data_IF_595023560461
#
_entry.id   IF_595023560461
#
_cell.length_a   1.000
_cell.length_b   1.000
_cell.length_c   1.000
_cell.angle_alpha   90.00
_cell.angle_beta   90.00
_cell.angle_gamma   90.00
#
_symmetry.space_group_name_H-M   'P 1'
#
loop_
_entity.id
_entity.type
_entity.pdbx_description
1 polymer ?
#
# COMPACT_ATOMS: atom_id res chain seq x y z
N UNK A 1 -35.05 -32.05 -16.02
CA UNK A 1 -34.07 -30.75 -16.30
C UNK A 1 -34.56 -29.99 -15.41
N UNK A 2 -35.68 -29.45 -15.24
CA UNK A 2 -36.18 -28.18 -14.05
C UNK A 2 -35.39 -28.17 -12.84
N UNK A 3 -35.04 -29.16 -12.09
CA UNK A 3 -34.22 -29.78 -10.86
C UNK A 3 -32.42 -29.24 -11.28
N UNK A 4 -32.55 -29.37 -12.28
CA UNK A 4 -30.85 -29.15 -12.34
C UNK A 4 -31.04 -27.01 -12.82
N UNK A 5 -31.62 -26.87 -13.21
CA UNK A 5 -31.87 -25.48 -13.22
C UNK A 5 -32.08 -25.13 -11.89
N UNK A 6 -32.57 -25.34 -11.10
CA UNK A 6 -32.69 -24.90 -9.68
C UNK A 6 -31.39 -24.71 -9.33
N UNK A 7 -31.22 -26.03 -8.66
CA UNK A 7 -29.84 -26.44 -8.02
C UNK A 7 -28.57 -24.92 -8.64
N UNK A 8 -28.54 -25.02 -9.97
CA UNK A 8 -27.76 -24.18 -10.81
C UNK A 8 -28.49 -22.57 -10.34
N UNK A 9 -29.19 -21.90 -10.24
CA UNK A 9 -30.09 -20.93 -9.80
C UNK A 9 -29.47 -20.29 -8.23
N UNK A 10 -29.67 -21.38 -7.53
CA UNK A 10 -29.17 -21.01 -5.88
C UNK A 10 -27.66 -21.27 -5.66
N UNK A 11 -27.11 -21.89 -6.75
CA UNK A 11 -25.66 -22.04 -6.91
C UNK A 11 -25.36 -20.68 -7.25
N UNK A 12 -25.40 -19.92 -8.11
CA UNK A 12 -25.57 -18.46 -8.87
C UNK A 12 -25.40 -17.37 -7.83
N UNK A 13 -26.92 -17.83 -6.82
CA UNK A 13 -27.40 -16.76 -5.78
C UNK A 13 -25.73 -16.78 -4.47
N UNK A 14 -25.74 -18.12 -4.16
CA UNK A 14 -24.28 -18.46 -3.49
C UNK A 14 -22.98 -17.78 -3.29
N UNK A 15 -23.03 -17.80 -4.99
CA UNK A 15 -21.58 -17.25 -5.87
C UNK A 15 -21.71 -15.96 -5.87
N UNK A 16 -22.54 -15.09 -5.77
CA UNK A 16 -22.99 -13.66 -6.01
C UNK A 16 -22.56 -12.68 -4.86
N UNK A 17 -23.58 -13.86 -3.58
CA UNK A 17 -23.16 -13.27 -2.28
C UNK A 17 -22.24 -13.69 -1.73
N UNK A 18 -21.13 -14.33 -2.16
CA UNK A 18 -19.70 -14.73 -1.37
C UNK A 18 -18.76 -13.62 -2.21
N UNK A 19 -19.29 -13.33 -3.51
CA UNK A 19 -18.11 -12.28 -4.47
C UNK A 19 -18.15 -11.20 -3.64
N UNK A 20 -19.84 -10.46 -4.00
CA UNK A 20 -19.81 -9.58 -3.25
C UNK A 20 -19.40 -9.14 -1.73
N UNK A 21 -19.24 -10.15 -0.73
CA UNK A 21 -18.49 -10.11 0.31
C UNK A 21 -16.96 -9.94 -0.18
N UNK A 22 -16.74 -10.64 -0.84
CA UNK A 22 -14.96 -10.84 -1.21
C UNK A 22 -14.66 -9.20 -1.70
N UNK A 23 -15.27 -9.09 -2.84
CA UNK A 23 -15.31 -7.36 -3.13
C UNK A 23 -15.31 -6.02 -2.37
N UNK A 24 -16.06 -6.37 -1.09
CA UNK A 24 -16.33 -5.31 0.22
C UNK A 24 -15.33 -5.67 0.80
N UNK A 25 -14.48 -7.17 1.01
CA UNK A 25 -13.31 -7.46 1.96
C UNK A 25 -12.08 -7.05 1.13
N UNK A 26 -11.87 -6.87 -0.07
CA UNK A 26 -10.58 -6.46 -0.63
C UNK A 26 -10.55 -5.00 -1.14
N UNK A 27 -12.21 -4.30 -0.61
CA UNK A 27 -12.21 -2.72 -1.01
C UNK A 27 -11.10 -2.15 -1.19
N UNK A 28 -9.91 -2.05 -1.87
CA UNK A 28 -8.66 -1.09 -2.20
C UNK A 28 -8.38 -0.75 -1.19
N UNK A 29 -9.63 0.60 -0.26
CA UNK A 29 -9.27 1.34 0.37
C UNK A 29 -9.04 0.79 1.82
N UNK A 30 -9.19 -0.30 2.27
CA UNK A 30 -8.99 -0.62 3.73
C UNK A 30 -7.28 -1.14 3.39
N UNK A 31 -7.11 -1.56 2.24
CA UNK A 31 -5.85 -2.03 1.64
C UNK A 31 -4.32 -0.81 1.90
N UNK A 32 -5.42 -0.14 0.85
CA UNK A 32 -4.56 1.33 1.01
C UNK A 32 -4.05 2.23 2.15
N UNK A 33 -5.18 2.18 2.60
CA UNK A 33 -5.01 2.67 4.49
C UNK A 33 -3.74 1.99 5.01
N UNK A 34 -4.28 0.90 5.27
CA UNK A 34 -3.01 -0.23 5.69
C UNK A 34 -1.00 0.45 5.37
N UNK A 35 -1.62 0.07 4.47
CA UNK A 35 0.06 0.36 3.41
C UNK A 35 0.48 2.03 3.79
N UNK A 36 -0.44 2.96 3.16
CA UNK A 36 -0.38 3.90 4.11
C UNK A 36 0.21 4.26 5.28
N UNK A 37 -0.49 4.09 6.56
CA UNK A 37 -0.13 4.31 7.89
C UNK A 37 1.27 3.83 8.26
N UNK A 38 1.37 2.06 7.40
CA UNK A 38 2.97 1.52 7.62
C UNK A 38 4.48 2.37 6.61
N UNK A 39 3.45 3.11 5.47
CA UNK A 39 4.85 4.17 5.05
C UNK A 39 5.13 5.77 6.28
N UNK A 40 3.89 5.64 6.43
CA UNK A 40 3.98 7.14 7.50
C UNK A 40 4.38 6.67 8.98
N UNK A 41 4.18 5.61 9.55
CA UNK A 41 5.06 5.27 10.91
C UNK A 41 6.29 5.38 10.98
N UNK A 42 7.09 5.32 9.92
CA UNK A 42 8.62 5.31 9.41
C UNK A 42 9.10 6.33 10.06
N UNK A 43 8.46 7.72 9.20
CA UNK A 43 8.64 8.87 9.42
C UNK A 43 7.65 10.07 10.90
N UNK A 44 6.57 9.32 11.34
CA UNK A 44 5.46 10.05 12.07
C UNK A 44 5.40 9.04 13.03
N UNK A 45 5.69 9.40 14.28
CA UNK A 45 4.71 8.46 15.16
C UNK A 45 3.79 8.07 15.34
N UNK A 46 2.79 7.35 15.60
CA UNK A 46 1.45 7.34 15.63
C UNK A 46 0.41 7.11 16.60
N UNK A 47 1.27 7.32 17.73
CA UNK A 47 0.10 7.69 18.74
C UNK A 47 0.27 9.44 19.29
N UNK A 48 1.60 10.11 19.25
CA UNK A 48 1.85 11.62 19.71
C UNK A 48 1.25 12.43 18.08
N UNK A 49 1.62 11.75 16.81
CA UNK A 49 1.41 13.04 15.90
C UNK A 49 3.37 13.13 15.89
N UNK A 50 3.93 13.01 16.19
CA UNK A 50 5.24 13.38 16.44
C UNK A 50 6.50 13.18 15.36
N UNK A 51 6.90 13.97 14.53
CA UNK A 51 7.80 13.85 13.99
C UNK A 51 9.21 12.80 14.04
N UNK A 52 9.47 11.76 13.38
CA UNK A 52 10.52 10.64 13.32
C UNK A 52 11.65 11.93 12.74
N UNK A 53 12.07 12.75 13.80
CA UNK A 53 13.60 13.50 12.95
C UNK A 53 14.24 12.97 12.42
N UNK A 54 15.15 11.74 13.74
CA UNK A 54 16.12 11.31 13.37
C UNK A 54 16.04 10.38 11.73
N UNK A 55 14.91 9.44 11.32
CA UNK A 55 14.78 8.91 10.49
C UNK A 55 14.57 9.31 9.21
N UNK A 56 14.12 11.18 9.41
CA UNK A 56 13.80 12.14 8.20
C UNK A 56 15.12 12.23 7.86
N UNK A 57 15.80 12.75 9.15
CA UNK A 57 17.40 12.99 8.68
C UNK A 57 18.15 12.48 8.08
N UNK A 58 18.27 11.17 8.61
CA UNK A 58 19.11 9.69 7.46
C UNK A 58 18.54 9.62 6.10
N UNK A 59 17.40 10.15 5.68
CA UNK A 59 16.56 9.77 4.63
C UNK A 59 17.35 11.18 3.64
N UNK A 60 17.06 12.30 4.28
CA UNK A 60 17.20 13.48 3.82
C UNK A 60 18.72 13.22 3.45
N UNK A 61 19.84 12.91 4.50
CA UNK A 61 21.17 12.86 4.34
C UNK A 61 21.92 11.95 3.03
N UNK A 62 21.43 10.76 2.98
CA UNK A 62 20.92 9.78 2.22
C UNK A 62 21.19 10.14 0.71
N UNK A 63 19.90 10.67 0.36
CA UNK A 63 19.59 11.86 -0.93
C UNK A 63 20.62 12.63 -1.09
N UNK A 64 20.80 13.83 -0.51
CA UNK A 64 21.69 14.53 -0.52
C UNK A 64 23.46 14.05 -1.12
N UNK A 65 23.47 12.57 0.02
CA UNK A 65 24.70 12.21 -0.38
C UNK A 65 24.81 11.54 -1.62
N UNK A 66 23.72 11.13 -2.17
CA UNK A 66 24.02 10.86 -3.77
C UNK A 66 23.65 11.50 -4.54
N UNK A 67 23.13 12.43 -4.26
CA UNK A 67 23.38 13.59 -5.62
C UNK A 67 24.64 14.23 -5.69
N UNK A 68 24.79 14.28 -4.43
CA UNK A 68 26.40 14.91 -4.43
C UNK A 68 27.53 14.27 -5.26
N UNK A 69 27.21 12.66 -4.66
CA UNK A 69 28.07 11.77 -5.44
C UNK A 69 28.14 11.54 -6.98
N UNK A 70 26.44 11.70 -7.60
CA UNK A 70 26.64 11.96 -9.01
C UNK A 70 26.65 13.39 -9.89
N UNK A 71 26.81 14.85 -8.62
CA UNK A 71 27.75 15.40 -9.36
C UNK A 71 29.29 15.59 -9.28
N UNK A 72 29.38 15.06 -8.38
CA UNK A 72 31.27 14.57 -8.36
C UNK A 72 31.43 13.55 -9.73
N UNK A 73 30.75 12.43 -9.50
CA UNK A 73 31.12 11.46 -11.10
C UNK A 73 30.66 11.97 -12.40
N UNK A 74 29.64 13.25 -12.82
CA UNK A 74 29.93 13.88 -13.76
C UNK A 74 30.68 14.66 -13.82
N UNK A 75 31.13 15.65 -13.00
CA UNK A 75 32.35 16.72 -12.93
C UNK A 75 33.49 16.00 -13.78
N UNK A 76 33.76 14.96 -13.15
CA UNK A 76 35.08 13.86 -13.09
C UNK A 76 35.16 13.24 -14.55
N UNK A 77 33.83 12.61 -14.91
CA UNK A 77 33.75 11.95 -16.40
C UNK A 77 33.45 13.16 -17.45
N UNK A 78 33.20 14.45 -17.63
CA UNK A 78 33.02 15.85 -18.21
C UNK A 78 34.72 15.48 -18.51
#
# INVERSE_FOLDING_TARGET
MRALEREIEETRQRLASTIDQLAHRAHPKTIVGRQVTTVKSHFVELDSGAPRTDNILKVAGAVVGVVVLLAVVRKVAR
#
